data_IF_852052542956
#
_entry.id   IF_852052542956
#
_cell.length_a   1.000
_cell.length_b   1.000
_cell.length_c   1.000
_cell.angle_alpha   90.00
_cell.angle_beta   90.00
_cell.angle_gamma   90.00
#
_symmetry.space_group_name_H-M   'P 1'
#
loop_
_entity.id
_entity.type
_entity.pdbx_description
1 polymer ?
#
# COMPACT_ATOMS: atom_id res chain seq x y z
N UNK A 1 -6.79 7.38 14.42
CA UNK A 1 -4.88 7.07 14.42
C UNK A 1 -4.40 6.39 13.32
N UNK A 2 -4.31 7.02 12.03
CA UNK A 2 -3.63 6.21 11.06
C UNK A 2 -2.51 5.50 11.07
N UNK A 3 -1.82 4.78 10.72
CA UNK A 3 -1.09 3.61 10.79
C UNK A 3 0.24 4.98 10.23
N UNK A 4 1.04 5.40 10.70
CA UNK A 4 2.51 5.78 10.19
C UNK A 4 3.06 4.82 9.30
N UNK A 5 3.69 6.33 8.21
CA UNK A 5 4.34 5.07 7.04
C UNK A 5 5.39 4.16 7.36
N UNK A 6 6.43 4.49 8.51
CA UNK A 6 7.19 3.18 9.23
C UNK A 6 6.60 2.24 9.41
N UNK A 7 5.47 2.11 10.80
CA UNK A 7 4.79 0.76 11.09
C UNK A 7 4.36 0.39 9.41
N UNK A 8 3.98 0.61 8.38
CA UNK A 8 3.30 0.09 7.52
C UNK A 8 4.42 -0.28 6.71
N UNK A 9 5.43 -0.01 6.51
CA UNK A 9 6.86 -0.37 5.93
C UNK A 9 7.37 -1.32 6.42
N UNK A 10 7.20 -1.04 7.83
CA UNK A 10 8.15 -2.65 8.94
C UNK A 10 7.17 -3.66 8.81
N UNK A 11 5.63 -3.75 9.32
CA UNK A 11 4.68 -5.02 9.00
C UNK A 11 4.84 -5.50 7.30
N UNK A 12 4.78 -4.71 6.69
CA UNK A 12 5.32 -4.89 4.88
C UNK A 12 6.67 -5.84 5.33
N UNK A 13 7.61 -5.16 5.64
CA UNK A 13 8.67 -6.27 5.80
C UNK A 13 8.74 -7.19 6.27
N UNK A 14 8.41 -7.34 7.39
CA UNK A 14 8.34 -8.54 8.28
C UNK A 14 7.38 -9.66 7.92
N UNK A 15 6.40 -9.54 7.28
CA UNK A 15 5.78 -10.12 6.29
C UNK A 15 6.46 -10.57 4.98
N UNK A 16 7.49 -10.23 4.97
CA UNK A 16 8.58 -10.49 3.51
C UNK A 16 8.08 -9.81 2.28
N UNK A 17 7.09 -8.46 2.64
CA UNK A 17 6.86 -7.68 1.35
C UNK A 17 7.79 -6.85 0.84
N UNK A 18 7.36 -6.16 -0.43
CA UNK A 18 8.81 -4.75 -0.34
C UNK A 18 7.49 -4.04 -0.87
N UNK A 19 8.07 -2.83 0.01
CA UNK A 19 7.63 -1.38 0.17
C UNK A 19 8.59 -0.92 -1.27
N UNK A 20 7.46 -0.06 -2.31
CA UNK A 20 8.26 0.73 -3.05
C UNK A 20 7.61 1.88 -3.50
N UNK A 21 8.37 2.98 -3.03
CA UNK A 21 7.69 4.59 -3.46
C UNK A 21 7.22 4.77 -5.01
N UNK A 22 7.27 3.88 -5.71
CA UNK A 22 6.71 3.72 -7.04
C UNK A 22 5.83 2.56 -7.77
N UNK A 23 4.89 2.80 -8.38
CA UNK A 23 4.00 1.68 -8.66
C UNK A 23 5.23 1.54 -10.34
N UNK A 24 4.98 0.00 -10.19
CA UNK A 24 5.57 -0.31 -11.66
C UNK A 24 4.55 -1.32 -11.84
N UNK A 25 4.70 -2.14 -12.93
CA UNK A 25 3.91 -3.47 -13.70
C UNK A 25 3.70 -4.72 -13.02
N UNK A 26 4.97 -4.67 -11.80
CA UNK A 26 4.94 -5.68 -11.12
C UNK A 26 4.30 -5.37 -9.69
N UNK A 27 3.84 -4.04 -9.40
CA UNK A 27 3.03 -3.88 -8.28
C UNK A 27 1.63 -4.51 -8.15
N UNK A 28 1.61 -5.62 -7.17
CA UNK A 28 0.65 -6.00 -6.58
C UNK A 28 -0.69 -5.46 -6.26
N UNK A 29 -0.34 -4.59 -5.45
CA UNK A 29 -1.17 -3.91 -4.65
C UNK A 29 -0.54 -2.66 -4.78
N UNK A 30 -1.69 -1.26 -4.83
CA UNK A 30 -1.19 0.72 -4.31
C UNK A 30 -2.01 0.64 -2.76
N UNK A 31 -1.52 0.19 -1.93
CA UNK A 31 -1.84 1.38 -0.73
C UNK A 31 -1.80 2.60 -0.43
N UNK A 32 -3.02 3.11 -0.42
CA UNK A 32 -3.39 4.57 -0.84
C UNK A 32 -3.48 5.28 1.14
N UNK A 33 -3.23 6.08 1.38
CA UNK A 33 -3.75 6.66 2.79
C UNK A 33 -4.64 7.84 2.18
N UNK A 34 -5.22 8.13 3.46
CA UNK A 34 -5.81 9.74 3.14
C UNK A 34 -6.05 11.16 1.74
N UNK A 35 -4.86 11.00 1.23
CA UNK A 35 -4.22 11.58 -0.14
C UNK A 35 -3.85 10.67 -0.79
N UNK A 36 -4.47 9.86 -1.81
CA UNK A 36 -3.57 8.95 -2.94
C UNK A 36 -3.38 9.94 -3.89
N UNK A 37 -3.49 11.40 -4.50
CA UNK A 37 -2.57 11.99 -4.90
C UNK A 37 -2.47 11.26 -6.67
N UNK A 38 -1.44 11.80 -7.01
CA UNK A 38 -0.76 11.69 -8.65
C UNK A 38 -0.32 9.77 -9.04
N UNK A 39 -0.87 9.01 -7.30
CA UNK A 39 -0.44 7.78 -7.53
C UNK A 39 -1.35 6.59 -8.20
N UNK A 40 -2.35 7.38 -7.59
CA UNK A 40 -4.13 6.55 -8.19
C UNK A 40 -3.66 6.53 -9.82
N UNK A 41 -3.40 7.25 -10.74
CA UNK A 41 -3.32 7.85 -12.00
C UNK A 41 -2.41 6.17 -12.24
N UNK A 42 -1.50 6.28 -11.74
CA UNK A 42 -0.47 5.28 -12.29
C UNK A 42 -0.91 3.64 -12.04
N UNK A 43 -1.50 3.47 -10.35
CA UNK A 43 -2.38 2.27 -10.77
C UNK A 43 -3.26 2.33 -11.28
N UNK A 44 -4.35 2.77 -11.93
CA UNK A 44 -5.31 2.81 -12.59
C UNK A 44 -4.77 2.85 -14.29
N UNK A 45 -4.12 3.29 -14.44
CA UNK A 45 -3.52 2.65 -15.97
C UNK A 45 -2.41 1.60 -15.98
N UNK A 46 -2.27 0.89 -15.36
CA UNK A 46 -1.64 -0.33 -14.92
C UNK A 46 -2.53 -1.07 -14.11
N UNK A 47 -3.71 -1.35 -14.64
CA UNK A 47 -4.74 -1.92 -13.66
C UNK A 47 -4.29 -2.63 -12.51
N UNK A 48 -3.38 -1.88 -11.26
CA UNK A 48 -3.33 -2.05 -9.87
C UNK A 48 -4.31 -2.21 -9.23
N UNK A 49 -5.09 -3.03 -8.50
CA UNK A 49 -5.43 -3.17 -7.36
C UNK A 49 -5.38 -1.99 -6.38
N UNK A 50 -6.41 -0.78 -5.83
CA UNK A 50 -6.33 -0.07 -5.19
C UNK A 50 -6.34 -0.72 -3.80
N UNK A 51 -6.00 -0.78 -2.57
CA UNK A 51 -6.11 -0.60 -1.42
C UNK A 51 -6.05 0.16 -0.33
N UNK A 52 -7.22 0.45 0.68
CA UNK A 52 -7.12 1.27 1.69
C UNK A 52 -6.12 1.30 2.79
N UNK A 53 -5.82 1.99 3.35
CA UNK A 53 -5.40 2.13 5.04
C UNK A 53 -5.64 0.81 5.51
N UNK A 54 -7.04 0.78 5.89
CA UNK A 54 -7.82 -0.29 6.34
C UNK A 54 -7.60 -1.52 5.67
N UNK A 55 -7.60 -1.85 4.76
CA UNK A 55 -7.53 -2.79 3.74
C UNK A 55 -6.45 -3.65 3.92
N UNK A 56 -5.51 -2.42 4.42
CA UNK A 56 -3.60 -3.54 4.68
C UNK A 56 -3.85 -3.63 5.89
N UNK A 57 -4.21 -2.92 6.80
CA UNK A 57 -4.41 -3.29 8.38
C UNK A 57 -4.60 -4.53 8.83
N UNK A 58 -6.18 -4.91 7.74
CA UNK A 58 -6.44 -6.31 7.80
C UNK A 58 -5.86 -7.53 7.01
N UNK A 59 -4.50 -7.25 5.70
CA UNK A 59 -4.46 -8.02 5.44
C UNK A 59 -3.22 -8.43 6.30
N UNK A 60 -2.53 -7.56 6.82
CA UNK A 60 -1.57 -7.95 7.59
C UNK A 60 -2.08 -8.50 9.05
N UNK A 61 -3.40 -8.71 9.60
CA UNK A 61 -3.56 -9.05 10.90
C UNK A 61 -3.11 -8.48 12.24
N UNK A 62 -3.04 -6.97 12.13
CA UNK A 62 -3.17 -6.08 12.85
C UNK A 62 -4.55 -6.03 13.77
N UNK A 63 -5.32 -6.58 14.24
CA UNK A 63 -6.32 -6.55 14.98
C UNK A 63 -6.18 -6.78 16.90
#
# INVERSE_FOLDING_TARGET
SSITREQAKEAIESLGGTVTSSVSSKTNFLIVGESPGSKVQKAQKWSIPILEEKDFLKLIHLE
#
